data_IF_099261246826
#
_entry.id   IF_099261246826
#
_cell.length_a   1.000
_cell.length_b   1.000
_cell.length_c   1.000
_cell.angle_alpha   90.00
_cell.angle_beta   90.00
_cell.angle_gamma   90.00
#
_symmetry.space_group_name_H-M   'P 1'
#
loop_
_entity.id
_entity.type
_entity.pdbx_description
1 polymer ?
#
# COMPACT_ATOMS: atom_id res chain seq x y z
N UNK A 1 0.50 18.46 15.99
CA UNK A 1 1.83 18.43 14.54
C UNK A 1 0.97 19.17 13.60
N UNK A 2 1.15 20.29 13.49
CA UNK A 2 0.65 21.39 12.13
C UNK A 2 1.02 21.08 10.84
N UNK A 3 -0.44 20.71 9.91
CA UNK A 3 -0.02 20.89 8.79
C UNK A 3 -0.27 22.39 7.83
N UNK A 4 0.79 22.77 6.93
CA UNK A 4 0.38 23.89 5.90
C UNK A 4 -0.45 24.14 5.68
N UNK A 5 -1.18 25.02 6.35
CA UNK A 5 -2.87 25.24 5.90
C UNK A 5 -2.03 26.59 4.37
N UNK A 6 -2.05 26.34 3.08
CA UNK A 6 -2.39 26.96 2.15
C UNK A 6 -3.42 27.26 1.78
N UNK A 7 -3.64 28.30 2.44
CA UNK A 7 -5.06 28.87 1.62
C UNK A 7 -5.02 30.58 1.35
N UNK A 8 -4.72 30.70 -0.13
CA UNK A 8 -4.14 32.20 -0.98
C UNK A 8 -5.71 31.97 -1.53
N UNK A 9 -6.12 32.74 -1.01
CA UNK A 9 -7.45 33.64 -1.44
C UNK A 9 -6.79 35.13 -2.98
N UNK A 10 -7.13 35.08 -3.93
CA UNK A 10 -6.84 36.73 -4.30
C UNK A 10 -7.80 36.34 -5.30
N UNK A 11 -9.13 36.89 -4.68
CA UNK A 11 -10.12 37.60 -5.73
C UNK A 11 -9.54 39.38 -6.22
N UNK A 12 -9.08 39.61 -7.41
CA UNK A 12 -9.91 40.80 -8.20
C UNK A 12 -8.49 41.29 -9.37
N UNK A 13 -8.97 40.13 -10.42
CA UNK A 13 -8.60 41.56 -11.70
C UNK A 13 -9.58 41.50 -12.45
N UNK A 14 -10.18 41.68 -13.06
CA UNK A 14 -11.20 41.81 -14.24
C UNK A 14 -9.91 42.29 -15.53
N UNK A 15 -10.58 41.20 -16.41
CA UNK A 15 -10.63 41.03 -18.00
C UNK A 15 -8.80 40.51 -18.24
N UNK A 16 -8.50 39.80 -18.55
CA UNK A 16 -8.26 38.64 -19.40
C UNK A 16 -8.24 36.95 -19.29
N UNK A 17 -9.19 36.69 -20.33
CA UNK A 17 -8.47 35.53 -21.05
C UNK A 17 -7.28 34.40 -20.95
N UNK A 18 -6.82 34.19 -19.86
CA UNK A 18 -5.81 33.65 -19.55
C UNK A 18 -6.39 32.31 -19.75
N UNK A 19 -5.88 31.43 -20.77
CA UNK A 19 -6.08 29.76 -20.84
C UNK A 19 -5.73 29.27 -19.56
N UNK A 20 -6.74 28.64 -19.14
CA UNK A 20 -6.58 27.95 -17.43
C UNK A 20 -6.04 26.79 -18.10
N UNK A 21 -4.22 26.86 -17.89
CA UNK A 21 -3.62 25.25 -17.65
C UNK A 21 -3.99 24.77 -16.42
N UNK A 22 -3.98 23.64 -16.97
CA UNK A 22 -4.86 22.27 -16.10
C UNK A 22 -3.82 22.42 -14.77
N UNK A 23 -4.63 22.69 -13.81
CA UNK A 23 -3.67 22.91 -12.78
C UNK A 23 -3.08 21.06 -12.46
N UNK A 24 -2.08 20.99 -12.26
CA UNK A 24 -2.03 19.50 -11.67
C UNK A 24 -2.81 19.28 -10.51
N UNK A 25 -3.80 18.18 -10.48
CA UNK A 25 -4.46 18.03 -9.09
C UNK A 25 -3.74 16.63 -8.87
N UNK A 26 -3.12 16.94 -7.80
CA UNK A 26 -1.97 16.27 -6.86
C UNK A 26 -2.91 15.09 -6.77
N UNK A 27 -2.01 13.97 -7.04
CA UNK A 27 -2.39 12.69 -6.66
C UNK A 27 -1.62 12.72 -5.20
N UNK A 28 -2.40 12.34 -4.45
CA UNK A 28 -1.86 12.47 -3.12
C UNK A 28 -2.63 10.76 -2.40
N UNK A 29 -1.49 10.10 -2.54
CA UNK A 29 -1.53 8.49 -1.84
C UNK A 29 -1.78 8.22 -0.74
N UNK A 30 -2.32 8.09 0.28
CA UNK A 30 -2.08 8.12 1.78
C UNK A 30 -2.13 6.15 2.20
N UNK A 31 -0.73 6.20 2.58
CA UNK A 31 -0.27 4.89 2.94
C UNK A 31 -0.50 4.61 4.86
N UNK A 32 -1.82 4.10 4.98
CA UNK A 32 -1.70 4.08 6.40
C UNK A 32 -1.11 3.11 6.91
N UNK A 33 -0.15 2.36 7.56
CA UNK A 33 0.35 1.22 8.10
C UNK A 33 0.10 2.30 9.77
N UNK A 34 -1.22 0.68 10.41
CA UNK A 34 -1.43 0.73 11.83
C UNK A 34 -0.91 0.23 12.58
N UNK A 35 0.26 -0.03 12.93
CA UNK A 35 0.35 -1.41 13.61
C UNK A 35 0.12 -1.07 15.14
N UNK A 36 -0.91 -1.70 15.65
CA UNK A 36 -1.22 -2.11 17.11
C UNK A 36 -0.44 -2.54 17.85
N UNK A 37 0.70 -1.80 17.93
CA UNK A 37 1.68 -2.66 19.48
C UNK A 37 0.96 -3.31 20.55
N UNK A 38 1.22 -4.63 20.82
CA UNK A 38 0.62 -4.98 21.40
C UNK A 38 1.09 -4.60 23.45
N UNK A 39 0.30 -4.49 24.07
CA UNK A 39 0.44 -3.80 24.91
C UNK A 39 1.03 -4.70 26.57
N UNK A 40 2.37 -5.29 25.79
CA UNK A 40 3.03 -6.32 26.39
C UNK A 40 4.10 -5.51 27.08
N UNK A 41 4.12 -4.17 27.29
CA UNK A 41 5.17 -3.18 28.28
C UNK A 41 4.00 -2.34 29.56
N UNK A 42 3.16 -3.20 29.52
CA UNK A 42 2.31 -3.55 30.75
C UNK A 42 2.54 -4.54 31.96
N UNK A 43 3.10 -5.85 31.54
CA UNK A 43 3.69 -6.69 32.51
C UNK A 43 4.30 -6.82 33.51
N UNK A 44 5.27 -5.81 33.34
CA UNK A 44 6.24 -5.03 34.23
C UNK A 44 5.46 -4.94 35.91
N UNK A 45 4.20 -4.44 35.42
CA UNK A 45 3.44 -3.78 37.10
C UNK A 45 2.06 -5.21 37.09
N UNK A 46 2.08 -5.70 36.67
CA UNK A 46 1.29 -7.11 37.09
C UNK A 46 2.21 -7.70 37.59
N UNK A 47 3.51 -8.09 37.53
CA UNK A 47 4.54 -9.65 38.45
C UNK A 47 4.16 -9.25 39.98
N UNK A 48 4.14 -7.79 40.55
CA UNK A 48 3.87 -7.65 42.03
C UNK A 48 2.24 -8.37 42.68
N UNK A 49 1.50 -8.22 41.79
CA UNK A 49 0.39 -9.10 41.82
C UNK A 49 -0.20 -10.00 41.80
N UNK A 50 0.72 -10.78 41.10
CA UNK A 50 0.99 -12.39 41.44
C UNK A 50 1.16 -13.37 42.27
N UNK A 51 1.30 -12.97 43.73
CA UNK A 51 1.91 -13.90 44.75
C UNK A 51 0.64 -14.42 45.32
N UNK A 52 -0.86 -14.15 44.84
CA UNK A 52 -1.99 -14.70 45.53
C UNK A 52 -2.41 -15.59 44.26
N UNK A 53 -1.89 -16.53 44.28
CA UNK A 53 -2.65 -17.95 43.53
C UNK A 53 -4.06 -17.81 43.23
N UNK A 54 -4.63 -17.90 41.84
CA UNK A 54 -5.69 -17.93 41.40
C UNK A 54 -5.24 -18.93 40.11
N UNK A 55 -4.71 -19.75 40.07
CA UNK A 55 -4.59 -20.53 38.77
C UNK A 55 -5.88 -20.52 37.60
N UNK A 56 -6.49 -19.32 37.40
CA UNK A 56 -7.31 -19.43 36.49
C UNK A 56 -7.07 -19.68 35.12
N UNK A 57 -7.51 -19.87 34.42
CA UNK A 57 -6.63 -20.66 32.70
C UNK A 57 -6.71 -18.87 32.26
N UNK A 58 -5.22 -18.78 32.44
CA UNK A 58 -4.63 -18.14 31.24
C UNK A 58 -4.92 -17.42 29.38
N UNK A 59 -5.57 -18.82 29.28
CA UNK A 59 -5.68 -19.33 27.63
C UNK A 59 -7.07 -18.52 27.61
N UNK A 60 -7.97 -18.42 28.04
CA UNK A 60 -9.34 -17.28 27.48
C UNK A 60 -9.07 -16.43 27.58
N UNK A 61 -8.18 -15.88 28.59
CA UNK A 61 -8.02 -14.53 28.34
C UNK A 61 -7.49 -13.53 26.84
N UNK A 62 -6.35 -14.38 26.96
CA UNK A 62 -5.70 -13.67 24.80
C UNK A 62 -6.67 -14.28 24.20
N UNK A 63 -7.62 -14.89 23.92
CA UNK A 63 -9.05 -15.22 22.94
C UNK A 63 -9.71 -14.09 22.88
N UNK A 64 -10.16 -13.37 24.13
CA UNK A 64 -10.91 -12.78 24.28
C UNK A 64 -10.18 -10.82 23.56
N UNK A 65 -9.33 -10.82 24.07
CA UNK A 65 -8.58 -9.68 23.80
C UNK A 65 -8.39 -9.51 21.76
N UNK A 66 -8.13 -10.62 21.27
CA UNK A 66 -7.93 -10.88 19.87
C UNK A 66 -9.10 -10.42 19.41
N UNK A 67 -10.12 -11.14 19.44
CA UNK A 67 -11.37 -10.96 19.02
C UNK A 67 -12.30 -9.55 18.93
N UNK A 68 -11.91 -8.59 20.44
CA UNK A 68 -12.11 -7.44 20.29
C UNK A 68 -10.91 -6.69 19.62
N UNK A 69 -10.00 -6.51 19.09
CA UNK A 69 -9.16 -5.88 18.39
C UNK A 69 -9.37 -5.77 17.13
N UNK A 70 -9.85 -7.26 16.52
CA UNK A 70 -9.86 -7.50 14.95
C UNK A 70 -11.69 -7.35 15.13
N UNK A 71 -12.50 -6.83 16.11
CA UNK A 71 -13.38 -6.24 16.00
C UNK A 71 -13.62 -4.60 15.92
N UNK A 72 -12.79 -4.09 16.41
CA UNK A 72 -12.27 -2.81 16.74
C UNK A 72 -12.11 -2.09 15.27
N UNK A 73 -11.00 -3.01 14.63
CA UNK A 73 -10.48 -2.94 13.20
C UNK A 73 -11.03 -2.80 12.25
N UNK A 74 -11.96 -3.73 12.23
CA UNK A 74 -13.35 -3.67 10.95
C UNK A 74 -14.09 -2.71 11.27
N UNK A 75 -14.24 -2.50 12.31
CA UNK A 75 -15.33 -1.25 12.46
C UNK A 75 -14.69 0.38 11.90
N UNK A 76 -13.43 0.62 12.18
CA UNK A 76 -12.65 1.75 11.64
C UNK A 76 -12.28 1.43 9.99
N UNK A 77 -11.81 0.65 9.60
CA UNK A 77 -11.54 0.05 8.27
C UNK A 77 -13.38 0.36 7.37
N UNK A 78 -14.19 0.18 7.58
CA UNK A 78 -15.81 0.33 7.37
C UNK A 78 -15.80 2.03 7.69
N UNK A 79 -15.87 2.80 8.51
CA UNK A 79 -15.38 4.24 9.03
C UNK A 79 -14.52 4.59 7.86
N UNK A 80 -13.02 4.79 7.73
CA UNK A 80 -12.40 5.01 6.88
C UNK A 80 -13.01 5.08 5.49
N UNK A 81 -12.97 3.76 5.42
CA UNK A 81 -13.65 3.34 3.69
C UNK A 81 -15.24 4.22 3.02
N UNK A 82 -16.35 4.70 4.21
CA UNK A 82 -17.31 5.31 3.94
C UNK A 82 -16.68 6.67 3.60
N UNK A 83 -15.82 7.30 4.61
CA UNK A 83 -15.08 8.56 4.40
C UNK A 83 -14.69 8.82 3.21
N UNK A 84 -13.81 8.08 2.87
CA UNK A 84 -13.05 7.92 1.68
C UNK A 84 -13.63 8.15 0.23
N UNK A 85 -14.93 7.20 0.31
CA UNK A 85 -15.99 6.83 -1.01
C UNK A 85 -16.59 8.23 -0.99
N UNK A 86 -17.14 9.12 0.40
CA UNK A 86 -17.74 9.98 0.61
C UNK A 86 -17.08 11.25 -0.10
N UNK A 87 -15.82 11.28 0.47
CA UNK A 87 -15.17 12.91 -0.06
C UNK A 87 -14.30 12.11 -1.46
N UNK A 88 -14.32 11.28 -2.00
CA UNK A 88 -14.21 10.86 -3.60
C UNK A 88 -15.06 11.39 -4.35
N UNK A 89 -16.73 11.00 -4.12
CA UNK A 89 -17.36 11.41 -4.83
C UNK A 89 -18.13 13.09 -5.05
N UNK A 90 -17.67 13.41 -3.42
CA UNK A 90 -18.03 15.02 -3.60
C UNK A 90 -17.41 16.13 -4.15
N UNK A 91 -15.84 15.43 -4.06
CA UNK A 91 -14.68 16.29 -4.49
C UNK A 91 -14.19 15.67 -6.29
N UNK A 92 -14.59 14.71 -6.78
CA UNK A 92 -14.44 14.10 -7.46
C UNK A 92 -12.82 13.93 -8.43
N UNK A 93 -11.98 13.03 -7.04
CA UNK A 93 -10.98 13.19 -6.50
C UNK A 93 -10.29 11.72 -7.07
N UNK A 94 -9.01 12.26 -7.07
CA UNK A 94 -8.31 10.59 -7.54
C UNK A 94 -8.08 10.40 -6.03
N UNK A 95 -8.59 8.52 -5.91
CA UNK A 95 -7.95 8.35 -4.26
C UNK A 95 -7.66 7.00 -4.41
N UNK A 96 -6.70 6.58 -3.65
CA UNK A 96 -6.32 5.06 -3.44
C UNK A 96 -5.96 5.10 -2.12
N UNK A 97 -6.77 4.10 -1.58
CA UNK A 97 -6.46 3.80 -0.47
C UNK A 97 -6.13 2.52 0.23
N UNK A 98 -5.52 1.79 0.80
CA UNK A 98 -4.82 0.42 1.25
C UNK A 98 -4.82 0.51 2.74
N UNK A 99 -5.09 -0.56 3.58
CA UNK A 99 -5.37 -1.00 4.98
C UNK A 99 -5.16 -2.59 4.83
N UNK A 100 -4.03 -2.77 6.09
CA UNK A 100 -3.71 -4.42 5.94
C UNK A 100 -3.49 -4.29 7.91
N UNK A 101 -4.45 -5.57 8.18
CA UNK A 101 -3.96 -5.73 9.43
C UNK A 101 -3.28 -6.78 9.65
N UNK A 102 -1.78 -6.27 10.90
CA UNK A 102 -0.79 -6.87 11.20
C UNK A 102 -1.27 -8.34 11.28
N UNK A 103 -2.06 -8.84 11.74
CA UNK A 103 -1.88 -10.34 12.05
C UNK A 103 -2.72 -11.07 11.45
N UNK A 104 -2.96 -10.46 9.89
CA UNK A 104 -3.99 -11.02 8.69
C UNK A 104 -3.06 -11.43 7.53
N UNK A 105 -3.00 -12.75 7.35
CA UNK A 105 -2.37 -13.37 5.78
C UNK A 105 -2.72 -13.07 4.93
N UNK A 106 -4.17 -12.40 5.10
CA UNK A 106 -4.65 -11.89 3.44
C UNK A 106 -4.71 -10.59 2.96
N UNK A 107 -4.92 -10.42 1.75
CA UNK A 107 -4.55 -9.74 0.71
C UNK A 107 -5.54 -8.13 1.34
N UNK A 108 -4.69 -7.19 1.13
CA UNK A 108 -4.82 -5.68 2.03
C UNK A 108 -6.33 -5.17 1.57
N UNK A 109 -7.01 -4.77 2.39
CA UNK A 109 -7.94 -4.07 2.11
C UNK A 109 -8.59 -2.97 1.43
N UNK A 110 -8.61 -2.91 0.22
CA UNK A 110 -8.32 -1.38 -1.11
C UNK A 110 -9.48 -0.84 -1.11
N UNK A 111 -9.34 0.47 -1.17
CA UNK A 111 -10.38 1.08 -1.78
C UNK A 111 -10.18 2.57 -3.13
N UNK A 112 -10.77 2.22 -4.32
CA UNK A 112 -10.30 2.75 -5.27
C UNK A 112 -11.21 3.95 -5.68
N UNK A 113 -11.57 5.14 -6.27
CA UNK A 113 -12.16 5.79 -6.46
C UNK A 113 -12.56 5.90 -7.90
N UNK A 114 -13.93 5.94 -7.91
CA UNK A 114 -14.67 5.42 -9.31
C UNK A 114 -13.81 6.22 -10.69
N UNK A 115 -13.32 7.64 -10.33
CA UNK A 115 -12.62 8.55 -11.25
C UNK A 115 -11.46 7.89 -11.35
N UNK A 116 -10.24 7.23 -10.51
CA UNK A 116 -9.06 6.46 -10.49
C UNK A 116 -9.10 5.80 -11.53
N UNK A 117 -9.81 4.56 -11.42
CA UNK A 117 -10.52 3.28 -12.07
C UNK A 117 -10.80 3.54 -13.51
N UNK A 118 -11.41 5.08 -13.88
CA UNK A 118 -12.11 5.41 -15.52
C UNK A 118 -10.59 5.71 -15.90
N UNK A 119 -10.57 6.96 -15.33
CA UNK A 119 -9.01 7.83 -16.27
C UNK A 119 -7.83 7.47 -16.22
N UNK A 120 -7.19 5.88 -15.09
CA UNK A 120 -6.22 5.75 -15.19
C UNK A 120 -5.73 4.24 -14.84
N UNK A 121 -6.58 3.19 -15.47
CA UNK A 121 -6.44 1.72 -15.07
C UNK A 121 -5.15 1.47 -15.32
N UNK A 122 -4.37 1.28 -15.95
CA UNK A 122 -3.28 1.13 -16.14
C UNK A 122 -2.23 1.41 -15.09
N UNK A 123 -2.18 2.43 -14.52
CA UNK A 123 -1.15 2.98 -13.43
C UNK A 123 -2.21 2.02 -12.13
N UNK A 124 -3.12 2.13 -11.99
CA UNK A 124 -3.85 0.96 -10.76
C UNK A 124 -3.44 0.05 -10.65
N UNK A 125 -3.24 -0.80 -11.89
CA UNK A 125 -2.55 -2.21 -11.57
C UNK A 125 -0.83 -2.01 -10.77
N UNK A 126 -0.35 -1.59 -11.72
CA UNK A 126 1.24 -1.18 -11.10
C UNK A 126 1.10 -0.89 -9.74
N UNK A 127 0.40 0.32 -9.18
CA UNK A 127 0.00 0.69 -7.82
C UNK A 127 -0.38 -0.21 -7.11
N UNK A 128 -0.85 -0.80 -7.27
CA UNK A 128 -1.35 -2.42 -6.37
C UNK A 128 -0.59 -3.15 -6.60
N UNK A 129 0.17 -3.77 -7.43
CA UNK A 129 1.39 -4.90 -6.97
C UNK A 129 2.54 -4.43 -5.98
N UNK A 130 2.80 -3.25 -6.50
CA UNK A 130 3.47 -2.36 -5.72
C UNK A 130 3.20 -2.06 -4.21
N UNK A 131 2.16 -1.86 -3.53
CA UNK A 131 0.99 -1.66 -2.24
C UNK A 131 1.28 -2.68 -2.12
N UNK A 132 0.89 -4.29 -2.61
CA UNK A 132 0.54 -5.71 -2.33
C UNK A 132 1.96 -6.48 -1.80
N UNK A 133 2.88 -5.81 -2.65
CA UNK A 133 4.48 -6.12 -2.42
C UNK A 133 4.71 -5.80 -0.59
N UNK A 134 4.58 -4.35 -0.96
CA UNK A 134 5.10 -3.68 0.55
C UNK A 134 4.51 -4.14 1.67
N UNK A 135 3.14 -4.10 1.48
CA UNK A 135 2.32 -4.86 2.49
C UNK A 135 2.93 -6.17 2.82
N UNK A 136 2.58 -6.94 2.26
CA UNK A 136 3.58 -8.63 2.39
C UNK A 136 4.76 -8.32 2.96
N UNK A 137 5.52 -7.69 2.98
CA UNK A 137 6.90 -7.50 3.33
C UNK A 137 6.70 -7.04 4.47
N UNK A 138 5.94 -5.99 4.98
CA UNK A 138 5.52 -5.30 6.39
C UNK A 138 5.12 -6.35 7.02
N UNK A 139 4.37 -7.18 6.58
CA UNK A 139 3.39 -7.87 7.66
C UNK A 139 4.48 -9.37 8.00
N UNK A 140 5.76 -9.62 7.29
CA UNK A 140 7.01 -10.37 7.09
C UNK A 140 7.88 -9.97 8.57
N UNK A 141 7.53 -8.36 8.21
CA UNK A 141 8.48 -7.91 9.32
C UNK A 141 7.67 -7.69 11.12
N UNK A 142 6.32 -7.58 10.70
CA UNK A 142 5.80 -6.85 11.72
C UNK A 142 5.47 -8.76 13.05
N UNK A 143 5.58 -9.73 12.09
CA UNK A 143 5.90 -11.04 12.69
C UNK A 143 6.98 -11.74 13.24
N UNK A 144 7.83 -11.38 12.88
CA UNK A 144 9.29 -11.93 12.88
C UNK A 144 9.90 -11.65 14.62
N UNK A 145 10.03 -12.50 15.16
CA UNK A 145 9.91 -12.29 16.93
C UNK A 145 11.58 -11.63 16.68
N UNK A 146 11.62 -10.71 17.86
CA UNK A 146 12.39 -9.25 18.04
C UNK A 146 14.07 -10.07 18.13
N UNK A 147 14.35 -11.02 17.58
CA UNK A 147 15.76 -11.10 17.59
C UNK A 147 16.61 -12.18 16.57
N UNK A 148 17.46 -11.60 15.67
CA UNK A 148 18.38 -11.57 14.59
C UNK A 148 17.32 -12.64 13.39
N UNK A 149 16.58 -13.25 13.43
CA UNK A 149 16.30 -13.89 12.28
C UNK A 149 15.48 -13.46 11.00
N UNK A 150 14.89 -11.86 11.32
CA UNK A 150 14.42 -10.76 10.89
C UNK A 150 15.12 -10.79 9.51
N UNK A 151 16.52 -10.27 9.86
CA UNK A 151 17.20 -9.75 8.76
C UNK A 151 17.42 -10.90 7.81
N UNK A 152 17.34 -12.19 7.48
CA UNK A 152 17.90 -13.35 7.14
C UNK A 152 16.66 -13.58 6.29
N UNK A 153 15.23 -13.55 7.05
CA UNK A 153 14.29 -13.59 6.13
C UNK A 153 13.59 -12.61 5.25
N UNK A 154 14.23 -11.60 5.60
CA UNK A 154 13.77 -10.38 4.83
C UNK A 154 14.82 -10.23 3.56
N UNK A 155 15.88 -10.63 3.38
CA UNK A 155 16.85 -10.62 2.64
C UNK A 155 16.75 -11.82 1.90
N UNK A 156 15.80 -12.81 2.37
CA UNK A 156 15.77 -14.01 1.44
C UNK A 156 14.76 -13.61 0.47
N UNK A 157 13.60 -12.70 0.96
CA UNK A 157 12.23 -12.25 0.46
C UNK A 157 12.90 -11.54 -0.63
N UNK A 158 13.67 -10.53 -0.02
CA UNK A 158 14.22 -9.42 -1.51
C UNK A 158 14.88 -10.37 -2.43
N UNK A 159 16.11 -11.16 -1.91
CA UNK A 159 16.88 -11.77 -3.34
C UNK A 159 16.00 -12.66 -3.79
N UNK A 160 14.47 -13.12 -3.29
CA UNK A 160 13.69 -13.86 -4.18
C UNK A 160 12.98 -13.31 -5.26
N UNK A 161 12.42 -11.84 -4.92
CA UNK A 161 11.42 -10.86 -5.24
C UNK A 161 12.93 -10.35 -6.72
N UNK A 162 14.04 -10.03 -5.89
CA UNK A 162 15.14 -9.38 -7.13
C UNK A 162 15.53 -10.69 -8.04
N UNK A 163 15.23 -12.20 -7.92
CA UNK A 163 15.25 -12.63 -8.65
C UNK A 163 14.59 -12.98 -9.51
N UNK A 164 13.27 -12.58 -9.24
CA UNK A 164 11.77 -12.83 -10.39
C UNK A 164 11.74 -11.81 -11.07
N UNK A 165 12.40 -10.58 -10.94
CA UNK A 165 12.36 -9.07 -11.36
C UNK A 165 13.30 -9.41 -13.01
N UNK A 166 14.75 -9.89 -11.70
CA UNK A 166 15.27 -10.38 -13.32
C UNK A 166 15.45 -11.02 -14.22
N UNK A 167 14.52 -11.99 -13.87
CA UNK A 167 14.33 -12.91 -14.80
C UNK A 167 13.36 -12.46 -15.73
N UNK A 168 12.18 -11.53 -15.06
CA UNK A 168 11.53 -10.80 -15.99
C UNK A 168 12.19 -9.75 -17.08
N UNK A 169 13.12 -9.59 -16.85
CA UNK A 169 14.02 -8.34 -17.47
C UNK A 169 14.56 -9.39 -18.48
N UNK A 170 15.31 -10.13 -18.12
CA UNK A 170 16.06 -11.12 -19.10
C UNK A 170 14.93 -11.38 -20.65
N UNK A 171 13.87 -12.16 -19.86
CA UNK A 171 12.65 -12.23 -20.92
C UNK A 171 12.65 -11.01 -21.51
N UNK A 172 11.81 -9.73 -21.28
CA UNK A 172 11.87 -9.15 -22.22
C UNK A 172 12.74 -8.22 -22.64
N UNK A 173 14.19 -8.29 -22.35
CA UNK A 173 15.25 -8.37 -23.32
C UNK A 173 15.54 -8.93 -24.39
N UNK A 174 15.37 -10.49 -23.92
CA UNK A 174 15.32 -10.95 -25.54
C UNK A 174 14.16 -11.14 -26.48
N UNK A 175 13.00 -10.36 -25.68
CA UNK A 175 12.16 -11.12 -26.79
C UNK A 175 12.20 -8.94 -27.22
N UNK A 176 13.12 -7.92 -27.24
CA UNK A 176 13.50 -6.76 -27.72
C UNK A 176 14.12 -7.07 -28.79
N UNK A 177 15.10 -7.63 -28.44
CA UNK A 177 16.56 -8.22 -29.61
C UNK A 177 15.79 -9.54 -30.43
N UNK A 178 14.85 -10.16 -30.87
CA UNK A 178 14.13 -10.92 -31.40
C UNK A 178 13.16 -9.67 -32.09
N UNK A 179 12.91 -9.12 -31.45
CA UNK A 179 11.71 -7.66 -32.70
C UNK A 179 12.73 -7.47 -33.20
N UNK A 180 13.88 -6.67 -32.58
CA UNK A 180 14.71 -5.53 -33.29
C UNK A 180 15.64 -6.49 -34.99
N UNK A 181 15.70 -7.80 -34.65
CA UNK A 181 16.19 -8.34 -36.00
C UNK A 181 15.05 -8.54 -36.95
N UNK A 182 13.97 -8.96 -36.21
CA UNK A 182 12.67 -8.82 -37.65
C UNK A 182 12.51 -7.44 -37.96
N UNK A 183 12.54 -6.30 -37.23
CA UNK A 183 12.50 -4.84 -38.00
C UNK A 183 13.69 -4.88 -38.89
N UNK A 184 14.80 -4.91 -38.11
CA UNK A 184 16.24 -5.11 -39.60
C UNK A 184 16.37 -5.64 -40.87
N UNK A 185 15.44 -6.93 -40.42
CA UNK A 185 15.45 -7.94 -42.04
C UNK A 185 14.42 -7.50 -42.88
N UNK A 186 12.80 -6.89 -42.07
CA UNK A 186 11.86 -6.64 -42.64
C UNK A 186 12.21 -5.37 -43.86
N UNK A 187 13.59 -4.23 -42.96
CA UNK A 187 14.21 -3.04 -43.55
C UNK A 187 15.09 -3.08 -44.26
N UNK A 188 15.83 -4.48 -44.42
CA UNK A 188 16.57 -4.95 -45.51
C UNK A 188 15.92 -4.91 -46.87
N UNK A 189 14.69 -6.27 -46.78
CA UNK A 189 14.37 -6.57 -47.51
C UNK A 189 13.25 -5.36 -48.48
N UNK A 190 12.75 -4.17 -47.92
CA UNK A 190 12.04 -3.40 -48.45
C UNK A 190 13.02 -2.74 -49.25
N UNK A 191 14.19 -2.32 -48.82
CA UNK A 191 15.80 -1.93 -49.85
C UNK A 191 15.90 -2.24 -50.53
N UNK A 192 15.48 -3.31 -51.10
CA UNK A 192 16.11 -4.46 -52.15
C UNK A 192 14.92 -4.30 -53.17
N UNK A 193 13.59 -3.66 -52.92
CA UNK A 193 12.57 -3.72 -53.74
C UNK A 193 13.07 -2.40 -54.58
N UNK A 194 13.64 -1.36 -54.09
CA UNK A 194 13.86 -0.34 -55.03
C UNK A 194 14.57 -0.36 -56.19
#
# INVERSE_FOLDING_TARGET
MFLPTYYRDHRKSSDDQVHVDAVPRLLTVIIIVASMESESERDERDEERNERGDEHDEHDVEHDEREERDGRYNQWLSDIFTRAENMALKTDCWLYIAMQESTSLNPAFHYISPRLRRDVPGFLERTHEKVEATMAAAAIVARAPSGSQTRADILAYAMRELKRAKKKTEVAERRLESVRGEIAALRAALAGQK
#
